data_IF_130304375967
#
_entry.id   IF_130304375967
#
_cell.length_a   1.000
_cell.length_b   1.000
_cell.length_c   1.000
_cell.angle_alpha   90.00
_cell.angle_beta   90.00
_cell.angle_gamma   90.00
#
_symmetry.space_group_name_H-M   'P 1'
#
loop_
_entity.id
_entity.type
_entity.pdbx_description
1 polymer ?
#
# COMPACT_ATOMS: atom_id res chain seq x y z
N UNK A 1 -11.39 -9.78 -16.74
CA UNK A 1 -9.62 -9.20 -17.59
C UNK A 1 -9.08 -7.98 -16.94
N UNK A 2 -8.25 -7.99 -16.42
CA UNK A 2 -7.58 -6.77 -15.58
C UNK A 2 -7.24 -5.82 -16.60
N UNK A 3 -7.65 -4.46 -16.74
CA UNK A 3 -7.47 -3.40 -18.00
C UNK A 3 -6.12 -2.78 -17.03
N UNK A 4 -5.02 -2.60 -18.13
CA UNK A 4 -3.69 -1.93 -17.74
C UNK A 4 -3.81 -0.80 -17.62
N UNK A 5 -4.74 -0.06 -18.12
CA UNK A 5 -5.28 1.45 -18.01
C UNK A 5 -5.73 1.76 -16.22
N UNK A 6 -5.88 1.06 -15.85
CA UNK A 6 -7.03 0.80 -14.43
C UNK A 6 -5.84 1.93 -13.51
N UNK A 7 -6.22 3.21 -12.92
CA UNK A 7 -5.88 4.05 -12.02
C UNK A 7 -6.48 3.12 -10.13
N UNK A 8 -7.14 2.02 -10.32
CA UNK A 8 -7.68 1.53 -9.30
C UNK A 8 -6.41 0.38 -8.10
N UNK A 9 -5.95 0.74 -7.10
CA UNK A 9 -5.32 -0.53 -6.29
C UNK A 9 -6.00 -1.64 -6.89
N UNK A 10 -5.23 -2.95 -6.90
CA UNK A 10 -5.49 -4.17 -7.29
C UNK A 10 -6.51 -4.76 -6.28
N UNK A 11 -7.32 -4.34 -5.09
CA UNK A 11 -8.00 -4.76 -3.78
C UNK A 11 -9.69 -4.47 -3.99
N UNK A 12 -10.36 -3.62 -5.06
CA UNK A 12 -11.38 -3.11 -5.08
C UNK A 12 -12.22 -5.09 -4.75
N UNK A 13 -11.87 -5.91 -5.32
CA UNK A 13 -12.35 -7.35 -4.29
C UNK A 13 -11.71 -7.42 -3.07
N UNK A 14 -11.97 -7.42 -1.96
CA UNK A 14 -11.61 -8.36 -0.99
C UNK A 14 -11.05 -10.07 -1.23
N UNK A 15 -10.01 -10.33 -1.26
CA UNK A 15 -9.36 -11.43 -1.12
C UNK A 15 -8.62 -11.86 0.13
N UNK A 16 -8.21 -10.76 1.41
CA UNK A 16 -7.76 -11.14 2.54
C UNK A 16 -8.13 -10.21 3.75
N UNK A 17 -8.93 -9.23 3.35
CA UNK A 17 -8.86 -8.06 4.65
C UNK A 17 -10.30 -7.50 4.33
N UNK A 18 -11.89 -8.22 4.63
CA UNK A 18 -13.07 -7.45 4.28
C UNK A 18 -13.19 -6.62 5.06
N UNK A 19 -13.73 -5.33 4.15
CA UNK A 19 -14.33 -4.21 4.50
C UNK A 19 -15.57 -4.47 5.18
N UNK A 20 -15.17 -4.90 6.77
CA UNK A 20 -16.45 -5.23 8.10
C UNK A 20 -16.84 -3.62 7.72
N UNK A 21 -18.33 -3.24 7.37
CA UNK A 21 -19.37 -2.37 7.77
C UNK A 21 -18.74 -1.24 8.79
N UNK A 22 -17.82 -0.61 9.02
CA UNK A 22 -17.29 0.37 10.13
C UNK A 22 -16.96 1.75 9.14
N UNK A 23 -18.02 2.58 9.50
CA UNK A 23 -18.04 4.13 8.99
C UNK A 23 -17.26 4.85 10.11
N UNK A 24 -15.64 4.98 9.67
CA UNK A 24 -14.51 5.56 10.04
C UNK A 24 -14.36 6.41 9.16
N UNK A 25 -14.83 7.90 9.15
CA UNK A 25 -13.71 8.86 8.58
C UNK A 25 -13.75 9.75 9.17
N UNK A 26 -12.27 9.14 10.43
CA UNK A 26 -11.53 10.21 10.48
C UNK A 26 -9.86 10.93 10.14
N UNK A 27 -9.92 10.26 8.90
CA UNK A 27 -8.44 10.23 7.59
C UNK A 27 -9.54 10.42 6.37
N UNK A 28 -9.18 11.40 5.46
CA UNK A 28 -9.18 11.35 4.36
C UNK A 28 -8.10 11.21 2.96
N UNK A 29 -6.82 10.79 3.55
CA UNK A 29 -5.87 11.43 3.15
C UNK A 29 -5.25 10.50 1.96
N UNK A 30 -6.00 9.02 1.79
CA UNK A 30 -6.07 8.18 0.75
C UNK A 30 -7.12 8.51 -0.45
N UNK A 31 -7.64 8.94 -0.01
CA UNK A 31 -8.96 9.56 -1.09
C UNK A 31 -8.53 11.14 -2.02
N UNK A 32 -7.60 11.83 -0.92
CA UNK A 32 -7.14 12.98 -0.93
C UNK A 32 -5.90 12.72 -2.36
N UNK A 33 -4.79 11.78 -1.96
CA UNK A 33 -4.05 11.73 -2.39
C UNK A 33 -4.23 10.85 -4.13
N UNK A 34 -5.08 10.03 -3.84
CA UNK A 34 -6.23 8.97 -4.94
C UNK A 34 -5.95 10.03 -6.51
N UNK A 35 -6.32 11.47 -5.80
CA UNK A 35 -6.67 12.63 -7.07
C UNK A 35 -5.93 13.31 -7.27
N UNK A 36 -4.86 12.98 -6.95
CA UNK A 36 -3.68 13.70 -6.88
C UNK A 36 -2.62 13.49 -7.86
N UNK A 37 -1.73 14.31 -8.93
CA UNK A 37 -0.56 14.04 -9.43
C UNK A 37 0.63 14.58 -9.41
N UNK A 38 1.50 13.97 -10.19
CA UNK A 38 3.15 14.62 -9.12
C UNK A 38 3.44 15.86 -9.72
N UNK A 39 2.81 16.74 -10.32
CA UNK A 39 2.82 18.25 -10.52
C UNK A 39 2.36 18.63 -9.07
N UNK A 40 1.32 18.50 -8.34
CA UNK A 40 0.81 19.25 -7.40
C UNK A 40 1.06 19.01 -6.17
N UNK A 41 2.76 19.35 -5.76
CA UNK A 41 3.41 19.33 -5.22
C UNK A 41 3.33 19.20 -3.88
N UNK A 42 3.01 20.44 -3.64
CA UNK A 42 2.40 21.41 -2.43
C UNK A 42 1.02 20.20 -2.11
N UNK A 43 0.09 20.01 -2.41
CA UNK A 43 -0.83 19.35 -2.12
C UNK A 43 -0.12 18.10 -1.45
N UNK A 44 0.37 17.70 -1.90
CA UNK A 44 0.83 16.34 -1.68
C UNK A 44 2.15 16.58 -0.43
N UNK A 45 2.48 17.40 -0.29
CA UNK A 45 3.48 17.92 1.14
C UNK A 45 2.33 17.98 1.75
N UNK A 46 1.27 18.69 1.96
CA UNK A 46 0.37 18.96 2.69
C UNK A 46 -0.62 17.86 3.22
N UNK A 47 -0.42 16.37 2.44
CA UNK A 47 -1.33 15.20 2.75
C UNK A 47 -0.06 14.94 3.36
N UNK A 48 1.35 14.82 3.39
CA UNK A 48 2.21 13.81 3.68
C UNK A 48 2.59 14.65 5.13
N UNK A 49 2.20 15.89 5.29
CA UNK A 49 2.23 16.78 6.37
C UNK A 49 0.89 16.21 7.82
N UNK A 50 0.09 16.36 7.36
CA UNK A 50 -0.96 15.80 7.47
C UNK A 50 -0.91 14.39 8.28
N UNK A 51 -0.77 13.27 7.33
CA UNK A 51 -0.47 11.98 7.51
C UNK A 51 0.61 11.65 8.68
N UNK A 52 1.92 12.28 8.57
CA UNK A 52 2.65 12.16 9.50
C UNK A 52 2.81 12.79 10.78
N UNK A 53 2.38 13.80 10.75
CA UNK A 53 1.42 14.40 11.97
C UNK A 53 0.36 13.26 13.17
N UNK A 54 -0.62 12.88 12.70
CA UNK A 54 -1.76 11.66 12.65
C UNK A 54 -0.79 10.86 13.07
N UNK A 55 -0.25 10.29 12.50
CA UNK A 55 0.57 8.47 12.36
C UNK A 55 0.82 8.10 13.49
N UNK A 56 0.72 9.16 14.77
CA UNK A 56 0.92 8.33 16.23
C UNK A 56 -0.56 7.50 16.76
N UNK A 57 -1.48 8.45 16.35
CA UNK A 57 -2.79 8.52 16.46
C UNK A 57 -3.81 6.75 15.78
N UNK A 58 -3.20 6.73 14.37
CA UNK A 58 -3.35 5.58 13.56
C UNK A 58 -3.16 4.16 14.53
N UNK A 59 -4.62 3.33 14.63
CA UNK A 59 -4.43 1.94 15.03
C UNK A 59 -4.72 1.47 14.09
N UNK A 60 -5.11 -0.31 14.46
CA UNK A 60 -5.35 -1.29 13.80
C UNK A 60 -6.65 -0.90 12.53
N UNK A 61 -7.68 -0.56 13.21
CA UNK A 61 -9.19 0.00 12.02
C UNK A 61 -8.67 0.68 11.02
N UNK A 62 -7.24 1.37 10.98
CA UNK A 62 -6.99 2.27 10.33
C UNK A 62 -5.59 1.76 9.19
N UNK A 63 -5.28 0.56 9.19
CA UNK A 63 -4.57 0.00 8.42
C UNK A 63 -4.93 0.01 6.82
N UNK A 64 -6.61 -0.33 6.44
CA UNK A 64 -6.37 0.42 4.96
C UNK A 64 -6.14 1.37 4.34
N UNK A 65 -6.86 3.05 5.60
CA UNK A 65 -6.63 3.70 4.80
C UNK A 65 -4.91 4.09 4.76
N UNK A 66 -4.21 3.38 5.79
CA UNK A 66 -2.80 3.75 5.57
C UNK A 66 -1.78 3.07 4.59
N UNK A 67 -2.54 1.79 4.47
CA UNK A 67 -1.94 1.36 3.14
C UNK A 67 -2.06 1.89 1.32
N UNK A 68 -3.41 2.36 1.63
CA UNK A 68 -4.11 2.99 0.48
C UNK A 68 -3.24 4.54 -0.03
N UNK A 69 -3.50 5.04 1.06
CA UNK A 69 -2.13 6.32 1.51
C UNK A 69 -0.96 6.25 0.93
N UNK A 70 -0.08 4.81 1.32
CA UNK A 70 1.10 4.47 1.04
C UNK A 70 1.33 4.29 -0.25
N UNK A 71 0.20 3.52 -0.81
CA UNK A 71 0.43 2.95 -2.30
C UNK A 71 0.03 4.56 -3.21
N UNK A 72 -0.65 5.39 -2.69
CA UNK A 72 -0.66 6.37 -3.93
C UNK A 72 0.61 7.39 -3.55
N UNK A 73 1.01 7.30 -2.52
CA UNK A 73 2.63 8.01 -2.02
C UNK A 73 3.42 7.79 -2.91
N UNK A 74 3.69 6.41 -3.09
CA UNK A 74 4.81 5.47 -4.06
C UNK A 74 4.44 5.64 -5.18
N UNK A 75 2.99 5.85 -5.57
CA UNK A 75 2.86 6.20 -7.33
C UNK A 75 3.24 7.68 -7.69
N UNK A 76 2.89 8.76 -6.66
CA UNK A 76 3.02 10.03 -6.58
C UNK A 76 4.67 10.42 -6.79
N UNK A 77 5.15 9.19 -6.59
CA UNK A 77 7.09 9.52 -6.40
C UNK A 77 7.71 9.96 -5.18
N UNK A 78 7.04 9.07 -4.10
CA UNK A 78 7.50 9.60 -2.63
C UNK A 78 7.59 7.78 -1.86
N UNK A 79 8.05 7.26 -2.21
CA UNK A 79 8.60 5.88 -2.01
C UNK A 79 9.36 5.95 -0.39
N UNK A 80 9.97 6.55 -0.46
CA UNK A 80 10.51 6.80 1.12
C UNK A 80 9.20 7.07 2.08
N UNK A 81 8.22 7.77 2.14
CA UNK A 81 7.42 7.80 3.35
C UNK A 81 6.78 6.93 2.86
N UNK A 82 6.25 6.29 1.55
CA UNK A 82 5.53 5.33 1.17
C UNK A 82 6.32 3.84 2.52
N UNK A 83 7.52 3.74 2.44
CA UNK A 83 7.98 2.75 3.29
C UNK A 83 7.53 3.10 4.77
N UNK A 84 8.41 4.38 5.22
CA UNK A 84 7.76 4.39 6.62
C UNK A 84 6.15 3.66 6.91
N UNK A 85 5.26 4.66 6.18
CA UNK A 85 3.30 4.36 6.68
C UNK A 85 3.51 2.79 6.43
N UNK A 86 3.80 1.94 5.45
CA UNK A 86 3.95 0.70 5.02
C UNK A 86 4.61 -0.10 6.26
N UNK A 87 5.35 0.21 7.02
CA UNK A 87 6.46 -0.09 7.98
C UNK A 87 5.42 -0.05 9.57
N UNK A 88 4.72 1.36 9.56
CA UNK A 88 3.39 0.88 10.88
C UNK A 88 2.30 0.51 10.29
N UNK A 89 1.75 0.06 8.89
CA UNK A 89 0.90 -0.75 8.57
C UNK A 89 1.02 -2.04 9.27
N UNK A 90 2.22 -2.58 8.68
CA UNK A 90 2.76 -4.22 9.34
C UNK A 90 2.48 -4.06 10.63
N UNK A 91 3.34 -3.22 11.30
CA UNK A 91 3.39 -3.15 13.13
C UNK A 91 1.91 -3.40 13.52
N UNK A 92 0.80 -2.20 13.19
CA UNK A 92 -0.41 -2.25 13.38
C UNK A 92 -1.13 -4.08 12.74
N UNK A 93 -0.90 -4.08 11.65
CA UNK A 93 -1.46 -5.79 11.34
C UNK A 93 -0.44 -6.19 10.81
N UNK A 94 0.48 -7.52 11.30
CA UNK A 94 1.44 -8.07 10.50
C UNK A 94 0.21 -9.16 9.24
N UNK A 95 -0.88 -9.45 9.40
CA UNK A 95 -1.63 -10.05 8.43
C UNK A 95 -2.08 -9.19 7.27
N UNK A 96 -1.78 -8.09 6.98
CA UNK A 96 -2.40 -7.41 6.12
C UNK A 96 -1.00 -7.57 4.67
N UNK A 97 -1.62 -8.84 4.02
CA UNK A 97 -0.88 -9.33 2.82
C UNK A 97 -0.86 -8.56 1.66
N UNK A 98 -1.32 -7.36 1.45
CA UNK A 98 -0.70 -6.56 0.17
C UNK A 98 0.06 -5.35 0.89
N UNK A 99 0.13 -5.13 2.24
CA UNK A 99 0.95 -3.90 2.35
C UNK A 99 1.95 -4.52 2.33
N UNK A 100 2.79 -5.99 2.39
CA UNK A 100 4.09 -6.68 1.93
C UNK A 100 4.14 -6.34 -0.08
N UNK A 101 3.28 -6.50 -0.32
CA UNK A 101 3.82 -6.12 -1.89
C UNK A 101 3.78 -4.47 -2.21
N UNK A 102 3.08 -3.88 -1.35
CA UNK A 102 3.43 -2.77 -1.30
C UNK A 102 4.43 -2.00 -1.01
N UNK A 103 5.21 -2.52 -0.18
CA UNK A 103 6.44 -2.76 0.52
C UNK A 103 7.60 -2.81 -0.28
N UNK A 104 7.10 -3.90 -0.84
CA UNK A 104 8.07 -4.54 -2.02
C UNK A 104 8.12 -3.22 -3.06
N UNK A 105 7.24 -2.63 -3.36
CA UNK A 105 7.27 -2.05 -5.06
C UNK A 105 7.85 -0.34 -4.66
N UNK A 106 7.77 -0.06 -3.02
CA UNK A 106 8.39 1.00 -2.82
C UNK A 106 9.90 0.67 -2.90
N UNK A 107 10.78 -0.65 -2.04
CA UNK A 107 11.83 -0.55 -1.91
C UNK A 107 11.96 -0.55 -3.56
N UNK A 108 11.48 -1.25 -4.43
CA UNK A 108 12.32 -1.49 -6.24
C UNK A 108 12.07 0.47 -6.50
N UNK A 109 11.51 1.28 -6.10
CA UNK A 109 11.30 2.69 -6.50
C UNK A 109 12.37 3.28 -6.13
N UNK A 110 13.08 2.61 -4.79
CA UNK A 110 14.26 3.06 -4.03
C UNK A 110 15.38 2.70 -4.67
N UNK A 111 15.63 1.57 -5.83
CA UNK A 111 16.42 0.52 -6.23
C UNK A 111 16.77 -0.29 -5.48
N UNK A 112 16.46 -0.77 -4.36
CA UNK A 112 16.62 -1.84 -3.23
C UNK A 112 16.00 -2.98 -3.67
N UNK A 113 16.70 -3.70 -4.53
CA UNK A 113 16.07 -5.07 -5.05
C UNK A 113 15.95 -5.67 -3.90
N UNK A 114 16.90 -6.36 -3.04
CA UNK A 114 17.14 -6.94 -2.35
C UNK A 114 16.09 -7.07 -1.24
N UNK A 115 15.73 -5.89 -1.06
CA UNK A 115 14.32 -5.71 0.52
C UNK A 115 13.33 -6.30 -0.67
N UNK A 116 12.90 -5.82 -1.99
CA UNK A 116 11.91 -6.12 -2.75
C UNK A 116 11.51 -7.05 -2.90
N UNK A 117 12.86 -8.01 -2.69
CA UNK A 117 12.48 -9.71 -3.52
C UNK A 117 12.24 -10.26 -1.96
N UNK A 118 12.26 -9.85 -0.67
CA UNK A 118 12.27 -10.29 0.04
C UNK A 118 10.40 -10.14 0.83
N UNK A 119 10.65 -9.01 0.44
CA UNK A 119 8.67 -8.78 0.89
C UNK A 119 7.84 -9.50 -0.11
N UNK A 120 8.39 -9.56 -1.48
CA UNK A 120 7.90 -10.35 -2.90
C UNK A 120 7.32 -11.70 -2.50
N UNK A 121 8.75 -12.17 -1.58
CA UNK A 121 8.69 -13.68 -0.91
C UNK A 121 7.50 -13.59 -0.32
N UNK A 122 7.43 -13.15 1.29
CA UNK A 122 6.36 -12.73 1.89
C UNK A 122 4.75 -12.68 1.46
N UNK A 123 4.84 -11.82 0.50
CA UNK A 123 3.52 -11.70 -0.24
C UNK A 123 3.33 -12.82 -0.99
N UNK A 124 4.00 -13.43 -1.90
CA UNK A 124 3.98 -14.85 -2.65
C UNK A 124 3.43 -15.90 -1.63
N UNK A 125 4.18 -16.17 -0.61
CA UNK A 125 3.75 -17.34 0.52
C UNK A 125 2.84 -16.89 0.88
N UNK A 126 2.05 -16.07 1.74
CA UNK A 126 0.81 -15.47 1.93
C UNK A 126 0.00 -15.83 0.99
N UNK A 127 -0.18 -15.35 -0.16
CA UNK A 127 -0.90 -15.79 -1.07
C UNK A 127 -1.17 -16.85 -1.27
N UNK A 128 -0.42 -17.56 -1.46
CA UNK A 128 -0.22 -19.54 -1.76
C UNK A 128 -0.66 -19.81 -0.35
N UNK A 129 -0.77 -19.72 0.88
CA UNK A 129 -1.36 -20.34 1.91
C UNK A 129 -3.07 -19.67 2.04
N UNK A 130 -3.13 -18.77 1.25
CA UNK A 130 -4.66 -18.25 1.77
C UNK A 130 -5.56 -19.23 0.14
N UNK A 131 -4.55 -19.87 -0.54
CA UNK A 131 -5.06 -20.41 -1.92
C UNK A 131 -5.73 -19.66 -3.20
N UNK A 132 -4.71 -18.25 -3.04
CA UNK A 132 -4.80 -17.88 -3.68
C UNK A 132 -3.58 -17.11 -5.06
N UNK A 133 -3.26 -18.09 -5.61
CA UNK A 133 -1.86 -18.09 -6.38
C UNK A 133 -2.14 -17.79 -7.31
N UNK A 134 -2.91 -17.77 -7.70
CA UNK A 134 -3.66 -17.31 -9.40
C UNK A 134 -3.77 -15.63 -9.18
N UNK A 135 -3.69 -15.01 -8.49
CA UNK A 135 -4.31 -13.20 -8.28
C UNK A 135 -2.80 -12.99 -7.80
N UNK A 136 -1.43 -13.69 -7.50
CA UNK A 136 -0.07 -13.00 -7.81
C UNK A 136 0.42 -12.42 -8.95
N UNK A 137 0.53 -11.02 -8.39
CA UNK A 137 0.57 -10.13 -9.92
C UNK A 137 1.88 -10.60 -10.91
N UNK A 138 1.88 -10.97 -12.28
CA UNK A 138 2.63 -12.11 -12.86
C UNK A 138 4.22 -10.89 -13.06
N UNK A 139 3.72 -9.54 -12.51
CA UNK A 139 5.01 -8.72 -12.69
C UNK A 139 5.90 -8.77 -11.66
N UNK A 140 5.72 -9.39 -10.38
CA UNK A 140 6.65 -9.74 -9.59
C UNK A 140 7.80 -10.92 -9.74
N UNK A 141 7.07 -12.30 -10.53
CA UNK A 141 7.79 -13.41 -10.72
C UNK A 141 9.36 -13.23 -11.29
N UNK A 142 9.25 -12.07 -12.04
CA UNK A 142 10.80 -11.79 -12.35
C UNK A 142 11.78 -11.05 -11.17
N UNK A 143 11.19 -10.82 -10.20
CA UNK A 143 12.08 -10.61 -9.17
C UNK A 143 12.43 -11.48 -7.88
N UNK A 144 11.74 -12.83 -8.22
CA UNK A 144 11.31 -13.72 -7.27
C UNK A 144 12.72 -14.70 -6.85
#
# INVERSE_FOLDING_TARGET
MWDKKESTPVWVDDIAGGRGLVTYFHYNTSNSLKNLNKNKISNIEQQITTLQCQLSSYNIDDVVELNDAAFYLNQLGHPKVSLEILKKVIQLDPNRTVAYLNLADAYLALKNQSQARSNYLIYANKMKKSGLSDQIPKRIFKYL
#
